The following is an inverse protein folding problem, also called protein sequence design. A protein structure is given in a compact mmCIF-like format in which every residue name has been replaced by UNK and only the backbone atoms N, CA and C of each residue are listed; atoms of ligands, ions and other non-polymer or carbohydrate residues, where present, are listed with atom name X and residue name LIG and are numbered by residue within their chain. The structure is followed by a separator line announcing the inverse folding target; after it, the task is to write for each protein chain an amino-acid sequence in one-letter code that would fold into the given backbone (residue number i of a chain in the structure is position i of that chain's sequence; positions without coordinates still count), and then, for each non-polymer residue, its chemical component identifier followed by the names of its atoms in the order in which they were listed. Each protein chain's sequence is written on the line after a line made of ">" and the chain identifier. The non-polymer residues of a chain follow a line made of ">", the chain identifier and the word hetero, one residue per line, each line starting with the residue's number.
data_IF_758668688111
#
_entry.id   IF_758668688111
#
_cell.length_a   1.000
_cell.length_b   1.000
_cell.length_c   1.000
_cell.angle_alpha   90.00
_cell.angle_beta   90.00
_cell.angle_gamma   90.00
#
_symmetry.space_group_name_H-M   'P 1'
#
loop_
_entity.id
_entity.type
_entity.pdbx_description
1 polymer ?
#
# COMPACT_ATOMS: atom_id res chain seq x y z
N UNK A 1 27.79 -28.84 10.01
CA UNK A 1 28.73 -28.66 9.18
C UNK A 1 28.47 -27.20 8.45
N UNK A 2 29.34 -25.92 8.69
CA UNK A 2 28.67 -24.84 8.21
C UNK A 2 29.18 -24.72 6.93
N UNK A 3 28.82 -23.43 6.03
CA UNK A 3 29.53 -23.52 4.73
C UNK A 3 30.26 -21.96 4.75
N UNK A 4 31.55 -22.36 4.85
CA UNK A 4 32.86 -21.32 3.90
C UNK A 4 32.57 -20.73 3.01
N UNK A 5 32.26 -19.74 2.46
CA UNK A 5 32.42 -18.88 1.71
C UNK A 5 33.49 -17.71 1.78
N UNK A 6 34.37 -18.21 2.66
CA UNK A 6 35.60 -17.24 2.47
C UNK A 6 36.68 -17.77 1.14
N UNK A 7 37.88 -16.99 0.98
CA UNK A 7 38.38 -17.09 -0.03
C UNK A 7 38.02 -18.13 -1.21
N UNK A 8 36.98 -17.56 -1.96
CA UNK A 8 36.28 -18.03 -3.56
C UNK A 8 36.48 -16.82 -4.36
N UNK A 9 36.54 -17.17 -5.39
CA UNK A 9 36.18 -16.33 -6.55
C UNK A 9 35.15 -15.13 -6.87
N UNK A 10 34.00 -16.13 -6.31
CA UNK A 10 32.33 -15.50 -6.62
C UNK A 10 31.50 -16.04 -5.11
N UNK A 11 31.90 -14.97 -3.84
CA UNK A 11 31.53 -15.33 -3.01
C UNK A 11 29.97 -15.33 -2.70
N UNK A 12 28.92 -16.30 -1.84
CA UNK A 12 27.67 -16.50 -1.61
C UNK A 12 27.23 -14.98 -0.68
N UNK A 13 26.45 -14.19 -1.68
CA UNK A 13 25.82 -13.34 -0.56
C UNK A 13 24.89 -13.64 0.56
N UNK A 14 25.23 -13.39 1.35
CA UNK A 14 23.44 -13.87 2.41
C UNK A 14 22.93 -12.76 3.29
N UNK A 15 23.27 -11.43 2.61
CA UNK A 15 22.74 -9.97 3.57
C UNK A 15 21.36 -10.10 2.67
N UNK A 16 20.54 -9.15 3.30
CA UNK A 16 19.65 -8.17 2.86
C UNK A 16 19.41 -7.32 3.53
N UNK A 17 19.28 -6.31 2.59
CA UNK A 17 18.96 -4.49 2.78
C UNK A 17 17.62 -4.24 2.18
N UNK A 18 17.44 -3.24 3.17
CA UNK A 18 15.70 -2.42 2.63
C UNK A 18 16.48 -0.91 2.06
N UNK A 19 15.81 -0.67 0.89
CA UNK A 19 15.84 0.81 0.58
C UNK A 19 14.84 1.64 0.77
N UNK A 20 14.82 2.45 1.46
CA UNK A 20 13.86 3.61 1.69
C UNK A 20 14.21 4.88 1.47
N UNK A 21 12.84 4.42 0.32
CA UNK A 21 12.34 5.65 -0.64
C UNK A 21 11.97 6.87 0.11
N UNK A 22 12.91 7.86 -1.11
CA UNK A 22 12.34 9.59 -0.63
C UNK A 22 10.96 10.15 0.36
N UNK A 23 9.71 9.22 -0.76
CA UNK A 23 8.60 9.49 0.15
C UNK A 23 8.25 8.84 1.48
N UNK A 24 9.41 8.36 2.16
CA UNK A 24 9.24 7.86 3.31
C UNK A 24 10.19 9.03 4.41
N UNK A 25 10.22 10.08 3.36
CA UNK A 25 11.46 10.48 4.66
C UNK A 25 10.47 11.40 5.98
N UNK A 26 11.18 11.15 7.04
CA UNK A 26 10.88 11.68 8.53
C UNK A 26 10.39 13.19 8.09
N UNK A 27 10.56 13.91 7.44
CA UNK A 27 10.14 15.68 7.20
C UNK A 27 8.54 15.26 6.38
N UNK A 28 8.28 14.12 5.89
CA UNK A 28 6.54 14.19 5.46
C UNK A 28 6.04 13.36 5.88
N UNK A 29 6.20 13.02 6.89
CA UNK A 29 5.53 11.98 8.00
C UNK A 29 3.95 12.29 8.62
N UNK A 30 4.01 13.88 8.73
CA UNK A 30 2.15 15.00 8.73
C UNK A 30 1.45 14.11 7.40
N UNK A 31 2.21 14.14 6.03
CA UNK A 31 1.37 14.04 4.94
C UNK A 31 1.05 12.27 4.77
N UNK A 32 1.60 11.53 5.79
CA UNK A 32 1.60 10.12 5.52
C UNK A 32 0.17 9.94 6.04
N UNK A 33 -0.62 9.50 5.05
CA UNK A 33 -2.47 8.64 5.41
C UNK A 33 -2.02 7.40 6.66
N UNK A 34 -2.48 7.55 7.34
CA UNK A 34 -3.22 6.25 8.42
C UNK A 34 -5.17 5.29 8.07
N UNK A 35 -4.61 4.32 7.42
CA UNK A 35 -5.81 3.84 7.97
C UNK A 35 -6.46 3.26 8.77
N UNK A 36 -7.71 3.38 9.35
CA UNK A 36 -7.97 3.12 10.32
C UNK A 36 -9.52 2.46 10.21
N UNK A 37 -9.81 1.94 8.86
CA UNK A 37 -10.82 1.13 8.99
C UNK A 37 -10.82 1.45 7.57
N UNK A 38 -10.73 -0.85 6.20
CA UNK A 38 -11.04 -1.76 7.35
C UNK A 38 -9.69 -1.99 8.18
N UNK A 39 -9.71 -2.91 9.17
CA UNK A 39 -8.30 -3.65 9.71
C UNK A 39 -7.84 -4.77 8.75
N UNK A 40 -6.38 -4.90 9.15
CA UNK A 40 -5.37 -5.69 7.88
C UNK A 40 -6.40 -6.95 7.94
N UNK A 41 -6.06 -7.69 6.49
CA UNK A 41 -6.66 -9.12 6.45
C UNK A 41 -8.42 -9.59 6.04
N UNK A 42 -8.80 -7.69 5.95
CA UNK A 42 -10.68 -7.64 4.92
C UNK A 42 -10.45 -8.66 3.57
N UNK A 43 -10.83 -9.79 3.99
CA UNK A 43 -11.39 -10.28 2.50
C UNK A 43 -12.36 -9.72 1.72
N UNK A 44 -12.17 -9.28 0.58
CA UNK A 44 -12.94 -8.31 -0.43
C UNK A 44 -13.58 -9.32 -1.69
N UNK A 45 -14.87 -9.36 -2.15
CA UNK A 45 -14.84 -9.53 -3.57
C UNK A 45 -15.17 -8.95 -4.85
N UNK A 46 -14.58 -9.30 -5.67
CA UNK A 46 -14.85 -8.53 -7.14
C UNK A 46 -16.51 -7.70 -7.21
N UNK A 47 -15.91 -6.60 -7.73
CA UNK A 47 -16.92 -5.65 -7.88
C UNK A 47 -18.01 -4.85 -6.49
N UNK A 48 -17.15 -5.56 -4.77
CA UNK A 48 -17.65 -4.97 -3.98
C UNK A 48 -17.37 -3.77 -3.66
N UNK A 49 -18.56 -2.65 -3.07
CA UNK A 49 -17.88 -1.43 -2.21
C UNK A 49 -16.46 -1.72 -1.30
N UNK A 50 -15.46 -0.65 -1.27
CA UNK A 50 -15.00 -1.01 0.39
C UNK A 50 -14.81 0.21 0.46
N UNK A 51 -15.07 0.44 1.86
CA UNK A 51 -15.58 1.81 2.36
C UNK A 51 -13.74 1.99 3.19
N UNK A 52 -13.28 2.86 2.72
CA UNK A 52 -11.57 3.23 3.53
C UNK A 52 -11.82 4.32 4.24
N UNK A 53 -11.78 4.16 5.55
CA UNK A 53 -11.37 5.87 6.40
C UNK A 53 -10.14 5.49 7.10
N UNK A 54 -9.67 6.67 6.93
CA UNK A 54 -8.26 7.01 7.24
C UNK A 54 -7.88 8.98 7.70
N UNK A 55 -6.65 8.61 8.47
CA UNK A 55 -6.58 10.12 9.35
C UNK A 55 -5.47 10.44 8.18
N UNK A 56 -5.20 11.62 8.40
CA UNK A 56 -3.78 12.66 8.09
C UNK A 56 -4.02 13.88 8.66
N UNK A 57 -2.68 14.47 8.84
CA UNK A 57 -2.40 15.82 9.88
C UNK A 57 -2.49 16.55 8.65
N UNK A 58 -3.14 18.02 9.13
CA UNK A 58 -3.19 18.82 8.26
C UNK A 58 -4.13 19.04 7.31
N UNK A 59 -4.73 19.53 6.45
CA UNK A 59 -6.25 19.78 5.75
C UNK A 59 -5.43 19.57 4.40
N UNK A 60 -5.82 17.97 3.92
CA UNK A 60 -5.74 17.24 3.06
C UNK A 60 -5.82 18.09 1.68
N UNK A 61 -5.10 17.70 0.46
CA UNK A 61 -5.91 18.29 -1.14
C UNK A 61 -6.83 16.99 -1.28
N UNK A 62 -8.15 16.55 -1.39
CA UNK A 62 -8.99 15.54 -1.26
C UNK A 62 -8.80 15.28 -2.82
N UNK A 63 -8.48 15.79 -3.86
CA UNK A 63 -7.85 15.56 -4.93
C UNK A 63 -6.61 14.89 -5.07
N UNK A 64 -5.88 15.24 -3.79
CA UNK A 64 -4.77 14.37 -4.45
C UNK A 64 -4.61 12.82 -3.89
N UNK A 65 -5.71 12.65 -3.26
CA UNK A 65 -6.03 11.25 -2.40
C UNK A 65 -6.15 10.07 -3.60
N UNK A 66 -5.32 9.25 -3.50
CA UNK A 66 -5.38 7.93 -4.59
C UNK A 66 -5.63 6.61 -3.18
N UNK A 67 -6.40 5.73 -3.90
CA UNK A 67 -6.20 4.27 -3.13
C UNK A 67 -5.71 3.10 -4.30
N UNK A 68 -4.63 2.56 -3.97
CA UNK A 68 -3.77 1.58 -4.57
C UNK A 68 -4.09 0.06 -4.10
N UNK A 69 -4.05 -0.73 -4.91
CA UNK A 69 -4.06 -2.36 -4.25
C UNK A 69 -2.84 -2.99 -5.06
N UNK A 70 -1.74 -3.18 -4.34
CA UNK A 70 -0.54 -4.31 -5.10
C UNK A 70 -0.55 -5.41 -4.64
N UNK A 71 -0.46 -6.61 -5.78
CA UNK A 71 -0.21 -7.73 -6.01
C UNK A 71 1.31 -8.05 -5.23
N UNK A 72 1.58 -8.72 -4.30
CA UNK A 72 3.13 -8.52 -3.82
C UNK A 72 3.51 -9.83 -5.06
N UNK A 73 4.87 -9.51 -5.49
CA UNK A 73 5.65 -10.17 -6.08
C UNK A 73 6.05 -11.63 -5.93
N UNK A 74 6.41 -12.98 -6.33
CA UNK A 74 7.30 -13.63 -6.13
C UNK A 74 8.34 -13.79 -7.27
N UNK A 75 9.64 -13.55 -6.88
CA UNK A 75 10.89 -12.68 -7.19
C UNK A 75 12.07 -13.26 -7.27
N UNK A 76 12.55 -13.91 -8.63
CA UNK A 76 13.46 -14.77 -8.62
C UNK A 76 14.21 -15.04 -10.01
N UNK A 77 15.35 -15.11 -10.39
CA UNK A 77 16.12 -14.30 -11.50
C UNK A 77 15.96 -13.53 -12.37
N UNK A 78 15.67 -12.52 -11.59
CA UNK A 78 15.45 -10.73 -12.14
C UNK A 78 14.10 -10.81 -12.74
N UNK A 79 13.21 -12.04 -12.57
CA UNK A 79 11.73 -11.91 -13.21
C UNK A 79 10.90 -11.59 -11.91
N UNK A 80 10.07 -10.97 -11.81
CA UNK A 80 8.97 -10.54 -11.11
C UNK A 80 8.07 -11.35 -11.29
N UNK A 81 7.21 -12.23 -10.84
CA UNK A 81 6.06 -12.81 -10.77
C UNK A 81 4.59 -12.33 -10.52
N UNK A 82 3.44 -12.02 -10.93
CA UNK A 82 2.08 -11.74 -10.75
C UNK A 82 2.20 -10.45 -10.03
N UNK A 83 3.42 -9.63 -10.24
CA UNK A 83 3.30 -8.42 -9.42
C UNK A 83 2.31 -7.74 -10.50
N UNK A 84 1.13 -6.44 -9.57
CA UNK A 84 0.25 -5.36 -10.44
C UNK A 84 -0.13 -4.62 -9.23
N UNK A 85 0.17 -3.43 -9.87
CA UNK A 85 -0.38 -2.13 -9.41
C UNK A 85 -1.98 -1.73 -10.16
N UNK A 86 -2.83 -1.44 -9.10
CA UNK A 86 -4.35 -1.10 -9.65
C UNK A 86 -4.57 -0.26 -8.80
N UNK A 87 -4.78 1.21 -9.32
CA UNK A 87 -5.57 2.42 -8.74
C UNK A 87 -7.13 2.33 -8.70
N UNK A 88 -7.70 2.16 -7.42
CA UNK A 88 -9.04 1.82 -7.12
C UNK A 88 -9.89 3.22 -7.07
N UNK A 89 -9.07 4.49 -6.69
CA UNK A 89 -9.89 5.72 -6.97
C UNK A 89 -10.91 6.19 -7.78
N UNK A 90 -11.84 6.57 -7.64
CA UNK A 90 -13.22 6.88 -8.66
C UNK A 90 -14.03 7.75 -8.37
N UNK A 91 -13.74 8.07 -6.85
CA UNK A 91 -14.53 8.69 -5.77
C UNK A 91 -13.67 9.84 -5.25
N UNK A 92 -14.07 11.03 -5.41
CA UNK A 92 -13.74 11.72 -4.18
C UNK A 92 -13.55 11.55 -2.60
N UNK A 93 -12.88 11.58 -1.74
CA UNK A 93 -12.53 11.49 -0.57
C UNK A 93 -13.88 12.38 0.62
N UNK A 94 -14.77 11.68 1.41
CA UNK A 94 -15.05 13.00 2.23
C UNK A 94 -14.75 12.85 3.53
N UNK A 95 -14.94 14.17 4.05
CA UNK A 95 -14.40 14.96 4.99
C UNK A 95 -15.34 14.45 6.31
N UNK A 96 -14.76 13.70 7.47
CA UNK A 96 -15.75 13.08 8.48
C UNK A 96 -16.10 14.38 9.65
N UNK A 97 -14.92 14.30 9.63
CA UNK A 97 -14.57 15.58 10.88
C UNK A 97 -13.30 15.71 11.51
N UNK A 98 -12.77 16.43 12.33
CA UNK A 98 -11.24 16.17 13.09
C UNK A 98 -11.44 16.02 14.45
N UNK A 99 -10.83 15.20 15.46
CA UNK A 99 -10.78 14.61 16.49
C UNK A 99 -9.19 14.97 16.82
N UNK A 100 -9.31 15.70 18.09
CA UNK A 100 -7.98 16.58 18.78
C UNK A 100 -6.46 16.38 17.71
N UNK A 101 -5.82 16.86 16.85
CA UNK A 101 -4.84 16.54 16.00
C UNK A 101 -5.19 16.27 14.53
N UNK A 102 -5.49 14.85 13.65
CA UNK A 102 -5.63 14.96 12.77
C UNK A 102 -7.06 14.86 11.80
N UNK A 103 -7.10 14.93 10.35
CA UNK A 103 -8.68 14.84 10.01
C UNK A 103 -9.24 13.28 9.48
N UNK A 104 -10.21 13.02 9.99
CA UNK A 104 -10.56 12.07 9.34
C UNK A 104 -11.42 12.25 7.87
N UNK A 105 -11.40 10.82 6.89
CA UNK A 105 -11.55 10.91 5.90
C UNK A 105 -12.42 10.00 5.57
N UNK A 106 -13.33 9.40 4.58
CA UNK A 106 -13.95 8.37 3.77
C UNK A 106 -13.43 8.47 2.53
N UNK A 107 -13.31 7.17 1.75
CA UNK A 107 -13.11 7.07 0.07
C UNK A 107 -13.92 6.08 -0.23
N UNK A 108 -14.95 5.94 -0.95
CA UNK A 108 -15.65 4.75 -1.04
C UNK A 108 -14.61 4.24 -2.75
N UNK A 109 -14.23 3.00 -2.56
CA UNK A 109 -13.30 2.06 -3.39
C UNK A 109 -14.51 1.02 -3.97
N UNK A 110 -14.40 0.87 -5.68
CA UNK A 110 -15.26 -0.14 -6.08
C UNK A 110 -13.81 -1.28 -6.04
N UNK A 111 -13.45 -2.75 -5.90
CA UNK A 111 -13.15 -3.85 -5.61
C UNK A 111 -12.98 -4.12 -7.40
N UNK A 112 -11.91 -4.51 -8.15
CA UNK A 112 -11.93 -4.91 -9.64
C UNK A 112 -13.27 -5.82 -9.75
N UNK A 113 -13.97 -5.54 -10.83
CA UNK A 113 -14.94 -6.79 -10.95
C UNK A 113 -14.11 -7.85 -11.73
N UNK A 114 -13.26 -8.03 -12.54
CA UNK A 114 -13.11 -8.91 -13.27
C UNK A 114 -11.61 -9.69 -12.32
N UNK A 115 -12.08 -10.92 -12.75
CA UNK A 115 -10.47 -11.65 -11.79
C UNK A 115 -9.47 -11.68 -13.15
N UNK A 116 -9.41 -11.09 -14.30
CA UNK A 116 -8.85 -11.33 -15.38
C UNK A 116 -7.37 -9.63 -14.72
N UNK A 117 -8.27 -8.67 -14.55
CA UNK A 117 -7.63 -7.77 -13.84
C UNK A 117 -6.92 -8.16 -12.48
N UNK A 118 -7.69 -8.56 -11.48
CA UNK A 118 -7.24 -8.58 -10.09
C UNK A 118 -7.49 -10.23 -10.08
N UNK A 119 -7.04 -10.97 -9.78
CA UNK A 119 -6.75 -12.57 -9.78
C UNK A 119 -6.99 -12.63 -8.17
N UNK A 120 -7.71 -13.81 -7.89
CA UNK A 120 -8.15 -14.27 -6.57
C UNK A 120 -6.60 -14.00 -6.31
N UNK A 121 -6.15 -13.70 -4.57
CA UNK A 121 -4.63 -13.75 -3.79
C UNK A 121 -5.30 -12.58 -2.49
N UNK A 122 -4.12 -12.33 -2.02
CA UNK A 122 -3.44 -11.40 -0.78
C UNK A 122 -3.36 -10.19 -1.90
N UNK A 123 -3.36 -8.70 -2.03
CA UNK A 123 -3.01 -7.50 -1.79
C UNK A 123 -3.06 -7.02 -0.72
N UNK A 124 -1.84 -6.22 -0.75
CA UNK A 124 -2.05 -4.89 -0.19
C UNK A 124 -2.59 -3.54 -0.45
N UNK A 125 -3.47 -2.65 0.32
CA UNK A 125 -3.99 -1.87 -0.19
C UNK A 125 -3.27 -0.67 1.19
N UNK A 126 -3.20 0.89 0.31
CA UNK A 126 -2.70 1.67 0.53
C UNK A 126 -3.54 3.13 0.13
N UNK A 127 -3.70 3.86 0.86
CA UNK A 127 -4.17 5.61 0.83
C UNK A 127 -2.83 6.24 0.81
N UNK A 128 -3.40 6.62 -0.76
CA UNK A 128 -1.61 7.68 -0.93
C UNK A 128 -2.11 9.02 -1.44
N UNK A 129 -1.31 10.17 -0.65
CA UNK A 129 -1.62 11.38 -0.38
C UNK A 129 -0.22 12.32 -0.75
N UNK A 130 -0.75 13.20 -2.01
CA UNK A 130 0.63 13.98 -2.58
C UNK A 130 1.46 12.80 -2.95
N UNK A 131 1.71 11.28 -3.67
CA UNK A 131 2.60 10.79 -3.48
C UNK A 131 2.96 9.76 -2.55
N UNK A 132 3.07 10.19 -1.13
CA UNK A 132 3.38 9.16 0.26
C UNK A 132 2.34 8.55 0.66
N UNK A 133 2.75 6.91 0.28
CA UNK A 133 1.49 6.06 0.63
C UNK A 133 1.21 5.95 2.58
N UNK A 134 0.48 5.27 2.62
CA UNK A 134 0.18 5.23 3.89
C UNK A 134 0.84 3.87 4.21
N UNK A 135 0.96 3.11 5.58
CA UNK A 135 1.30 1.28 5.87
C UNK A 135 0.07 1.10 5.03
N UNK A 136 0.74 -0.02 4.87
CA UNK A 136 -0.27 -0.97 3.37
C UNK A 136 -1.32 -2.18 4.09
N UNK A 137 -1.93 -2.23 4.53
CA UNK A 137 -3.13 -3.32 5.11
C UNK A 137 -3.28 -4.23 3.87
N UNK A 138 -3.32 -5.83 4.53
CA UNK A 138 -3.65 -6.63 3.65
C UNK A 138 -5.16 -7.18 3.40
N UNK A 139 -5.70 -7.41 2.21
CA UNK A 139 -7.02 -7.83 1.33
C UNK A 139 -7.21 -8.80 0.54
#
# INVERSE_FOLDING_TARGET
>A
RFYNFTSVLFPTELSLEAFLPRYLDPTQSELRPNIVDPTSSRKCKHGEILRVKFSIHGLPTLDSIKVTMIRPPFVTHSISISQRLLVLTNTTPVTLGRANGPFYHQVEVRMPRSPKVAPPGFYMLFVVHKNIPSEGIWV
#
